data_IF_948729869701
#
_entry.id   IF_948729869701
#
_cell.length_a   1.000
_cell.length_b   1.000
_cell.length_c   1.000
_cell.angle_alpha   90.00
_cell.angle_beta   90.00
_cell.angle_gamma   90.00
#
_symmetry.space_group_name_H-M   'P 1'
#
loop_
_entity.id
_entity.type
_entity.pdbx_description
1 polymer ?
#
# COMPACT_ATOMS: atom_id res chain seq x y z
N UNK A 1 -1.67 -3.39 -19.26
CA UNK A 1 -1.14 -3.34 -17.68
C UNK A 1 -0.11 -2.34 -17.64
N UNK A 2 -0.15 -1.10 -16.40
CA UNK A 2 0.69 -0.90 -15.74
C UNK A 2 1.85 -0.98 -15.11
N UNK A 3 2.58 -1.10 -15.34
CA UNK A 3 3.90 -1.36 -14.38
C UNK A 3 4.58 -0.33 -13.15
N UNK A 4 4.11 -0.06 -12.17
CA UNK A 4 4.90 0.39 -10.97
C UNK A 4 6.00 -0.02 -10.39
N UNK A 5 6.68 0.80 -9.74
CA UNK A 5 7.76 0.53 -9.07
C UNK A 5 7.84 1.33 -7.61
N UNK A 6 7.24 0.30 -6.19
CA UNK A 6 7.86 1.31 -5.60
C UNK A 6 8.73 1.76 -4.70
N UNK A 7 9.00 2.54 -4.50
CA UNK A 7 10.74 2.84 -3.85
C UNK A 7 10.44 3.55 -1.96
N UNK A 8 11.12 2.99 -1.57
CA UNK A 8 11.16 3.76 0.18
C UNK A 8 12.96 4.78 -0.20
N UNK A 9 13.37 4.84 -1.17
CA UNK A 9 14.55 6.21 -0.71
C UNK A 9 14.54 6.72 -2.23
N UNK A 10 14.85 7.38 -2.64
CA UNK A 10 14.66 8.57 -4.07
C UNK A 10 15.74 7.69 -4.93
N UNK A 11 15.44 7.33 -5.86
CA UNK A 11 16.36 6.59 -6.76
C UNK A 11 16.41 7.61 -8.08
N UNK A 12 17.58 7.68 -8.13
CA UNK A 12 17.70 9.33 -9.55
C UNK A 12 16.94 8.63 -10.92
N UNK A 13 17.26 7.08 -11.32
CA UNK A 13 17.05 6.64 -12.38
C UNK A 13 16.34 5.36 -12.17
N UNK A 14 14.50 5.44 -13.06
CA UNK A 14 13.98 4.68 -13.38
C UNK A 14 14.20 3.62 -14.25
N UNK A 15 14.39 2.31 -14.09
CA UNK A 15 14.06 1.59 -15.19
C UNK A 15 12.71 1.77 -16.04
N UNK A 16 13.68 1.59 -17.29
CA UNK A 16 12.29 1.76 -18.54
C UNK A 16 11.05 0.83 -18.95
N UNK A 17 10.79 0.22 -17.92
CA UNK A 17 9.96 -0.63 -17.79
C UNK A 17 9.00 -0.17 -16.77
N UNK A 18 9.00 0.83 -16.04
CA UNK A 18 8.51 1.97 -15.17
C UNK A 18 7.57 2.19 -15.82
N UNK A 19 6.26 2.68 -16.12
CA UNK A 19 5.30 3.24 -15.92
C UNK A 19 4.57 4.01 -15.04
N UNK A 20 5.03 3.87 -13.89
CA UNK A 20 4.85 4.86 -12.26
C UNK A 20 5.44 4.72 -11.33
N UNK A 21 5.91 5.55 -10.49
CA UNK A 21 6.76 5.62 -9.42
C UNK A 21 5.99 6.06 -8.59
N UNK A 22 5.76 4.99 -7.38
CA UNK A 22 5.03 4.67 -5.91
C UNK A 22 6.51 5.32 -4.69
N UNK A 23 6.18 6.08 -4.36
CA UNK A 23 7.09 6.71 -3.02
C UNK A 23 6.09 7.08 -1.74
N UNK A 24 6.83 6.95 -0.68
CA UNK A 24 6.15 7.03 0.66
C UNK A 24 6.18 6.22 1.63
N UNK A 25 5.08 6.17 2.61
CA UNK A 25 5.19 4.49 3.56
C UNK A 25 3.87 4.52 3.77
N UNK A 26 3.65 2.66 3.85
CA UNK A 26 2.17 2.30 4.09
C UNK A 26 1.79 2.47 5.18
N UNK A 27 2.43 1.94 6.29
CA UNK A 27 2.42 1.32 7.49
C UNK A 27 3.11 2.00 8.72
N UNK A 28 4.09 2.25 8.69
CA UNK A 28 4.61 3.10 10.00
C UNK A 28 4.54 4.60 9.42
N UNK A 29 3.86 5.45 10.24
CA UNK A 29 4.15 6.65 10.51
C UNK A 29 5.18 7.54 10.43
N UNK A 30 6.17 7.26 10.99
CA UNK A 30 7.36 7.55 11.39
C UNK A 30 8.29 7.49 10.21
N UNK A 31 8.09 6.13 9.10
CA UNK A 31 8.77 5.97 8.25
C UNK A 31 8.46 7.21 7.33
N UNK A 32 7.45 8.03 7.31
CA UNK A 32 6.94 8.78 5.82
C UNK A 32 8.13 9.43 6.11
N UNK A 33 8.50 9.90 4.45
CA UNK A 33 9.73 10.81 3.86
C UNK A 33 9.30 11.88 4.70
N UNK A 34 10.67 12.87 4.27
CA UNK A 34 10.25 14.56 4.60
C UNK A 34 9.68 15.12 2.81
N UNK A 35 9.33 16.22 3.17
CA UNK A 35 8.71 17.00 1.84
C UNK A 35 9.97 17.06 0.74
N UNK A 36 11.31 17.02 1.11
CA UNK A 36 12.59 17.54 -0.03
C UNK A 36 12.65 15.95 -0.21
N UNK A 37 12.49 14.81 0.15
CA UNK A 37 12.61 13.43 -0.44
C UNK A 37 11.45 13.07 -1.01
N UNK A 38 10.53 13.49 -0.88
CA UNK A 38 9.30 13.42 -1.86
C UNK A 38 8.94 14.20 -2.71
N UNK A 39 9.92 15.58 -2.93
CA UNK A 39 10.37 16.40 -4.21
C UNK A 39 10.99 15.79 -4.72
N UNK A 40 12.23 15.39 -4.38
CA UNK A 40 13.39 15.04 -5.30
C UNK A 40 12.62 13.46 -5.86
N UNK A 41 11.58 13.00 -5.85
CA UNK A 41 11.24 11.45 -6.09
C UNK A 41 9.85 11.70 -6.96
N UNK A 42 9.14 12.86 -6.92
CA UNK A 42 8.51 13.97 -8.11
C UNK A 42 9.63 13.92 -8.69
N UNK A 43 10.65 14.61 -8.77
CA UNK A 43 11.53 15.31 -9.83
C UNK A 43 12.37 13.71 -10.90
N UNK A 44 12.30 12.87 -9.97
CA UNK A 44 12.96 11.72 -10.76
C UNK A 44 11.61 11.21 -11.86
N UNK A 45 10.37 11.21 -11.26
CA UNK A 45 9.45 10.76 -11.85
C UNK A 45 8.90 11.38 -13.10
N UNK A 46 9.45 12.98 -12.89
CA UNK A 46 9.17 14.00 -13.96
C UNK A 46 10.10 13.37 -14.98
N UNK A 47 11.47 13.39 -14.58
CA UNK A 47 12.52 13.08 -15.54
C UNK A 47 12.22 12.24 -16.53
N UNK A 48 11.62 10.53 -15.56
CA UNK A 48 11.44 9.92 -16.54
C UNK A 48 10.19 9.97 -17.16
N UNK A 49 9.19 10.63 -17.57
CA UNK A 49 7.87 11.36 -17.94
C UNK A 49 6.99 10.08 -17.41
N UNK A 50 7.02 9.61 -16.00
CA UNK A 50 5.75 8.65 -15.41
C UNK A 50 5.31 9.34 -14.47
N UNK A 51 4.11 8.84 -14.36
CA UNK A 51 3.12 9.58 -13.28
C UNK A 51 3.92 9.21 -12.22
N UNK A 52 3.41 9.93 -10.67
CA UNK A 52 3.89 9.51 -9.37
C UNK A 52 2.48 9.16 -8.54
N UNK A 53 2.82 8.27 -7.63
CA UNK A 53 1.81 8.47 -6.08
C UNK A 53 2.21 8.16 -4.87
N UNK A 54 1.84 9.39 -4.12
CA UNK A 54 2.68 9.37 -2.85
C UNK A 54 1.95 8.53 -1.74
N UNK A 55 2.05 7.77 -1.47
CA UNK A 55 1.70 6.44 -0.15
C UNK A 55 1.91 7.16 1.20
N UNK A 56 0.49 7.76 1.95
CA UNK A 56 0.65 7.76 3.58
C UNK A 56 0.40 6.40 4.50
N UNK A 57 1.11 7.19 5.25
CA UNK A 57 0.78 6.03 6.03
C UNK A 57 -0.52 5.47 6.98
N UNK A 58 -0.21 4.57 7.70
CA UNK A 58 -1.24 4.53 8.65
C UNK A 58 -1.40 5.40 9.84
N UNK A 59 -2.34 6.32 10.30
CA UNK A 59 -2.18 7.13 11.18
C UNK A 59 -2.06 7.03 12.67
N UNK A 60 -1.55 8.11 13.49
CA UNK A 60 -1.59 7.86 14.60
C UNK A 60 -1.61 9.58 15.07
N UNK A 61 -2.23 9.68 15.57
CA UNK A 61 -2.97 11.44 15.89
C UNK A 61 -1.75 12.23 16.12
N UNK A 62 -0.56 12.02 17.00
CA UNK A 62 0.64 13.04 16.55
C UNK A 62 0.91 13.09 15.11
N UNK A 63 0.56 12.40 14.65
CA UNK A 63 1.23 12.05 13.04
C UNK A 63 0.79 13.18 12.11
N UNK A 64 -0.56 13.32 12.62
CA UNK A 64 -1.66 14.45 11.63
C UNK A 64 -1.36 15.54 11.18
N UNK A 65 -0.61 16.31 12.25
CA UNK A 65 -0.08 17.45 11.74
C UNK A 65 0.95 17.50 11.09
N UNK A 66 2.47 16.77 11.29
CA UNK A 66 3.14 16.28 10.10
C UNK A 66 2.73 16.36 8.63
N UNK A 67 2.10 15.41 8.98
CA UNK A 67 1.43 14.79 7.79
C UNK A 67 0.84 16.04 7.11
N UNK A 68 -0.15 17.00 7.36
CA UNK A 68 -0.55 17.75 7.10
C UNK A 68 0.32 18.85 6.84
N UNK A 69 1.57 19.35 7.19
CA UNK A 69 2.73 20.15 6.76
C UNK A 69 3.30 19.63 5.38
N UNK A 70 3.54 18.84 4.94
CA UNK A 70 4.49 17.99 4.31
C UNK A 70 3.54 18.04 3.07
N UNK A 71 1.76 17.55 3.14
CA UNK A 71 0.76 17.71 2.24
C UNK A 71 0.55 19.06 1.43
N UNK A 72 0.89 20.13 2.21
CA UNK A 72 0.68 22.06 1.60
C UNK A 72 1.46 22.24 1.38
N UNK A 73 2.96 21.36 1.52
CA UNK A 73 4.38 21.58 0.86
C UNK A 73 4.58 21.04 -0.32
N UNK A 74 3.87 20.16 -0.38
CA UNK A 74 3.98 19.03 -2.22
C UNK A 74 3.19 19.49 -3.29
N UNK A 75 1.55 19.76 -2.36
CA UNK A 75 0.50 19.88 -3.38
C UNK A 75 0.60 21.07 -4.77
N UNK A 76 1.67 21.99 -4.13
CA UNK A 76 1.81 22.48 -5.60
C UNK A 76 2.48 22.17 -6.60
N UNK A 77 3.38 21.16 -6.20
CA UNK A 77 4.17 20.50 -7.34
C UNK A 77 3.27 19.01 -8.20
N UNK A 78 2.01 19.00 -7.20
CA UNK A 78 1.55 17.86 -8.00
C UNK A 78 0.96 17.90 -9.62
N UNK A 79 0.97 16.92 -9.91
CA UNK A 79 0.68 17.04 -11.35
C UNK A 79 -0.45 16.27 -12.26
N UNK A 80 -1.37 16.53 -13.20
CA UNK A 80 -2.17 15.59 -13.38
C UNK A 80 -1.58 14.16 -13.63
N UNK A 81 -2.50 13.18 -13.06
CA UNK A 81 -1.97 11.94 -13.04
C UNK A 81 -1.07 11.27 -11.70
N UNK A 82 -1.14 12.14 -11.42
CA UNK A 82 -0.12 11.57 -9.76
C UNK A 82 -2.01 11.54 -8.92
N UNK A 83 -1.51 10.31 -8.11
CA UNK A 83 -2.38 10.26 -6.58
C UNK A 83 -1.82 10.35 -5.60
N UNK A 84 -2.73 10.28 -4.42
CA UNK A 84 -1.98 10.51 -3.22
C UNK A 84 -3.18 8.44 -2.89
N UNK A 85 -2.63 7.45 -2.34
CA UNK A 85 -2.73 6.81 -1.72
C UNK A 85 -2.85 6.69 -0.46
N UNK A 86 -3.80 6.39 0.65
CA UNK A 86 -4.27 6.76 2.17
C UNK A 86 -4.35 4.92 2.46
N UNK A 87 -3.34 4.94 3.43
CA UNK A 87 -3.21 3.68 3.81
C UNK A 87 -4.15 3.74 5.24
N UNK A 88 -5.13 4.67 5.88
CA UNK A 88 -6.11 5.41 6.79
C UNK A 88 -7.04 5.83 6.30
N UNK A 89 -8.40 5.97 6.80
CA UNK A 89 -9.41 6.69 6.29
C UNK A 89 -9.09 8.34 7.47
N UNK A 90 -8.53 8.26 8.29
CA UNK A 90 -7.94 9.87 8.29
C UNK A 90 -7.44 10.78 7.77
N UNK A 91 -6.60 9.72 7.01
CA UNK A 91 -5.95 11.25 5.93
C UNK A 91 -7.04 11.62 5.03
N UNK A 92 -7.97 11.01 4.53
CA UNK A 92 -9.14 11.48 3.33
C UNK A 92 -9.53 12.92 3.28
N UNK A 93 -9.99 13.32 4.56
CA UNK A 93 -10.14 14.66 4.68
C UNK A 93 -9.11 15.62 4.28
N UNK A 94 -7.58 15.54 5.00
CA UNK A 94 -6.50 16.46 4.85
C UNK A 94 -6.47 16.10 3.63
N UNK A 95 -6.29 14.80 3.16
CA UNK A 95 -6.04 14.87 1.52
C UNK A 95 -6.83 15.97 0.83
N UNK A 96 -7.78 16.06 0.73
CA UNK A 96 -9.22 16.52 -0.09
C UNK A 96 -9.00 18.10 0.26
N UNK A 97 -8.03 18.86 1.45
CA UNK A 97 -8.35 19.93 1.83
C UNK A 97 -6.85 20.54 1.16
N UNK A 98 -5.93 19.75 1.64
CA UNK A 98 -4.61 20.17 0.74
C UNK A 98 -4.06 19.76 -0.48
N UNK A 99 -4.99 18.99 -0.92
CA UNK A 99 -4.40 18.70 -2.37
C UNK A 99 -5.29 18.37 -3.16
N UNK A 100 -6.68 19.21 -3.01
CA UNK A 100 -8.04 19.40 -4.23
C UNK A 100 -7.49 19.21 -5.37
N UNK A 101 -8.57 18.30 -5.63
CA UNK A 101 -8.51 17.65 -7.59
C UNK A 101 -8.12 16.35 -7.49
N UNK A 102 -6.81 16.32 -6.55
CA UNK A 102 -5.96 15.08 -6.56
C UNK A 102 -5.69 13.98 -6.36
N UNK A 103 -6.41 12.74 -6.86
CA UNK A 103 -7.23 11.24 -7.19
C UNK A 103 -6.57 10.86 -6.06
N UNK A 104 -7.12 10.48 -5.09
CA UNK A 104 -7.80 9.21 -3.59
C UNK A 104 -7.52 8.28 -4.23
N UNK A 105 -6.80 7.09 -3.89
CA UNK A 105 -6.73 5.61 -3.60
C UNK A 105 -6.70 5.10 -2.51
N UNK A 106 -7.04 4.05 -2.50
CA UNK A 106 -7.00 3.36 -0.68
C UNK A 106 -5.72 1.67 -1.13
N UNK A 107 -4.84 2.61 0.07
CA UNK A 107 -4.18 1.62 0.50
C UNK A 107 -4.05 0.14 0.58
N UNK A 108 -3.42 -0.81 0.42
CA UNK A 108 -3.00 -2.27 0.89
C UNK A 108 -4.12 -2.49 2.03
N UNK A 109 -3.39 -1.93 3.01
CA UNK A 109 -3.98 -2.03 4.32
C UNK A 109 -5.36 -1.72 5.09
N UNK A 110 -6.03 -0.78 4.04
CA UNK A 110 -7.14 -0.57 4.31
C UNK A 110 -8.05 -2.18 3.57
N UNK A 111 -7.73 -3.02 2.56
CA UNK A 111 -8.52 -4.10 1.81
C UNK A 111 -9.04 -4.94 2.67
N UNK A 112 -9.29 -5.01 3.27
CA UNK A 112 -9.35 -6.49 4.41
C UNK A 112 -9.26 -7.80 3.65
N UNK A 113 -8.42 -7.91 2.81
CA UNK A 113 -8.05 -9.49 2.43
C UNK A 113 -7.58 -10.28 3.21
N UNK A 114 -7.80 -11.38 3.18
CA UNK A 114 -7.14 -12.64 4.18
C UNK A 114 -6.17 -13.02 4.15
N UNK A 115 -4.89 -12.64 4.66
CA UNK A 115 -3.44 -12.86 4.10
C UNK A 115 -3.08 -13.43 4.67
N UNK A 116 -3.45 -14.39 5.76
CA UNK A 116 -2.66 -15.55 6.22
C UNK A 116 -2.61 -16.70 5.71
N UNK A 117 -1.43 -17.23 5.73
CA UNK A 117 -0.86 -18.63 5.39
C UNK A 117 -1.41 -19.57 5.14
N UNK A 118 -1.95 -19.94 6.39
CA UNK A 118 -2.53 -21.07 7.14
C UNK A 118 -3.76 -21.18 5.92
N UNK A 119 -4.62 -20.33 5.51
CA UNK A 119 -5.45 -20.24 4.65
C UNK A 119 -5.17 -21.68 3.51
N UNK A 120 -3.91 -22.21 3.13
CA UNK A 120 -3.15 -22.93 2.34
C UNK A 120 -3.67 -24.33 2.84
N UNK A 121 -4.01 -24.48 4.17
CA UNK A 121 -4.11 -26.23 4.94
C UNK A 121 -5.70 -26.17 4.89
N UNK A 122 -6.82 -24.98 4.81
CA UNK A 122 -7.96 -25.18 4.59
C UNK A 122 -8.74 -26.08 4.24
N UNK A 123 -9.11 -26.89 4.26
CA UNK A 123 -10.25 -27.44 2.96
C UNK A 123 -11.70 -27.03 2.84
N UNK A 124 -11.71 -26.16 1.58
CA UNK A 124 -12.36 -24.99 1.47
C UNK A 124 -13.82 -25.61 0.52
N UNK A 125 -14.83 -25.44 0.26
CA UNK A 125 -15.92 -25.81 -0.52
C UNK A 125 -15.63 -24.06 -1.44
N UNK A 126 -16.22 -23.99 -3.16
CA UNK A 126 -16.25 -23.10 -3.24
C UNK A 126 -16.55 -22.16 -3.67
N UNK A 127 -17.65 -21.96 -2.30
CA UNK A 127 -18.29 -20.45 -2.05
C UNK A 127 -17.08 -19.41 -0.74
N UNK A 128 -16.75 -20.94 0.21
CA UNK A 128 -15.61 -19.80 1.16
C UNK A 128 -14.99 -19.95 0.18
N UNK A 129 -13.56 -20.63 -0.08
CA UNK A 129 -12.60 -19.82 -1.45
C UNK A 129 -13.07 -19.00 -2.11
N UNK A 130 -13.88 -18.86 -2.60
CA UNK A 130 -14.30 -17.24 -3.27
C UNK A 130 -14.73 -15.96 -2.13
N UNK A 131 -15.03 -16.86 -0.63
CA UNK A 131 -14.89 -15.45 0.49
C UNK A 131 -13.43 -14.98 0.84
N UNK A 132 -12.77 -15.97 0.97
CA UNK A 132 -11.29 -15.69 1.16
C UNK A 132 -10.26 -14.87 0.39
N UNK A 133 -11.12 -14.87 -0.99
CA UNK A 133 -10.19 -14.21 -2.35
C UNK A 133 -10.55 -12.99 -2.36
N UNK A 134 -11.70 -12.86 -1.46
CA UNK A 134 -12.33 -11.40 -1.20
C UNK A 134 -11.72 -10.47 -0.07
N UNK A 135 -12.04 -8.93 -0.24
CA UNK A 135 -11.64 -8.02 0.49
C UNK A 135 -13.01 -7.13 0.87
N UNK A 136 -12.83 -6.02 1.83
CA UNK A 136 -13.59 -4.96 2.30
C UNK A 136 -14.75 -4.80 1.25
N UNK A 137 -14.00 -4.42 0.13
CA UNK A 137 -14.49 -3.44 -1.00
C UNK A 137 -15.24 -4.47 -2.03
N UNK A 138 -15.78 -5.65 -1.84
CA UNK A 138 -16.86 -6.39 -2.22
C UNK A 138 -17.91 -6.78 -1.98
N UNK A 139 -18.24 -5.70 -1.03
CA UNK A 139 -19.94 -5.71 -0.25
C UNK A 139 -20.33 -4.57 -1.00
N UNK A 140 -21.85 -4.25 -1.04
CA UNK A 140 -22.21 -3.27 -1.62
C UNK A 140 -22.38 -2.39 -0.77
N UNK A 141 -22.36 -1.81 0.63
CA UNK A 141 -22.02 -0.74 0.93
C UNK A 141 -20.69 -0.28 0.90
N UNK A 142 -19.78 -0.74 1.12
CA UNK A 142 -18.69 -0.55 0.56
C UNK A 142 -18.59 0.11 -0.77
N UNK A 143 -19.10 -0.14 -1.72
CA UNK A 143 -19.20 0.17 -3.02
C UNK A 143 -20.14 1.58 -3.51
N UNK A 144 -20.72 1.55 -2.57
CA UNK A 144 -21.86 2.69 -2.39
C UNK A 144 -20.77 3.82 -1.85
N UNK A 145 -20.13 3.47 -0.65
CA UNK A 145 -19.01 4.54 0.16
C UNK A 145 -17.89 4.96 -0.97
N UNK A 146 -17.38 3.90 -1.31
CA UNK A 146 -16.57 4.54 -2.60
C UNK A 146 -16.93 5.63 -3.53
N UNK A 147 -17.87 5.12 -4.37
CA UNK A 147 -18.91 6.12 -5.46
C UNK A 147 -19.24 7.62 -4.65
N UNK A 148 -19.69 7.32 -3.67
CA UNK A 148 -19.81 8.74 -2.86
C UNK A 148 -18.67 9.41 -2.41
N UNK A 149 -17.70 8.91 -2.11
CA UNK A 149 -16.22 9.64 -2.10
C UNK A 149 -15.44 9.84 -2.87
N UNK A 150 -16.10 9.10 -4.57
CA UNK A 150 -15.31 9.82 -5.68
C UNK A 150 -13.70 8.76 -5.73
N UNK A 151 -13.69 7.48 -4.90
CA UNK A 151 -12.47 6.76 -5.17
C UNK A 151 -13.11 5.78 -5.62
N UNK A 152 -12.12 5.66 -7.29
CA UNK A 152 -12.81 4.33 -7.88
C UNK A 152 -10.92 3.77 -8.04
N UNK A 153 -10.22 3.41 -7.68
CA UNK A 153 -9.16 2.70 -7.43
C UNK A 153 -8.36 2.15 -5.76
N UNK A 154 -8.48 0.65 -5.95
CA UNK A 154 -7.96 0.49 -4.40
C UNK A 154 -6.61 -0.47 -4.84
N UNK A 155 -5.87 -0.67 -3.67
CA UNK A 155 -4.49 -1.46 -3.32
C UNK A 155 -4.85 -2.65 -3.18
N UNK A 156 -4.11 -3.62 -4.02
CA UNK A 156 -4.58 -5.32 -3.10
C UNK A 156 -3.05 -6.32 -2.52
N UNK A 157 -2.97 -6.80 -2.17
CA UNK A 157 -2.03 -8.01 -1.94
C UNK A 157 -2.02 -9.09 -2.86
N UNK A 158 -0.96 -9.52 -3.38
CA UNK A 158 -0.70 -10.87 -4.49
C UNK A 158 -1.16 -11.92 -3.31
N UNK A 159 -2.91 -12.09 -3.22
CA UNK A 159 -2.74 -13.78 -2.03
C UNK A 159 -2.08 -14.90 -2.61
N UNK A 160 -1.86 -15.82 -1.72
CA UNK A 160 -1.73 -17.22 -1.84
C UNK A 160 -2.78 -17.88 -2.75
N UNK A 161 -4.11 -17.70 -2.21
CA UNK A 161 -5.31 -18.01 -2.81
C UNK A 161 -5.64 -17.39 -3.82
N UNK A 162 -5.57 -16.80 -4.66
CA UNK A 162 -5.84 -15.69 -5.97
C UNK A 162 -6.70 -14.74 -5.02
N UNK A 163 -7.28 -13.99 -6.16
CA UNK A 163 -7.93 -12.82 -5.87
C UNK A 163 -9.43 -13.21 -6.77
N UNK A 164 -10.45 -12.66 -6.04
CA UNK A 164 -12.09 -13.01 -6.88
C UNK A 164 -11.82 -11.42 -7.84
N UNK A 165 -12.77 -11.51 -8.53
CA UNK A 165 -13.26 -9.99 -9.35
C UNK A 165 -14.06 -9.24 -9.16
N UNK A 166 -13.37 -8.05 -8.98
CA UNK A 166 -13.96 -6.74 -8.07
C UNK A 166 -15.53 -6.43 -8.44
N UNK A 167 -16.09 -5.40 -8.06
CA UNK A 167 -17.20 -5.20 -8.34
C UNK A 167 -16.53 -4.22 -9.65
N UNK A 168 -18.18 -3.97 -10.35
CA UNK A 168 -18.19 -2.90 -11.37
C UNK A 168 -17.72 -1.61 -10.81
N UNK A 169 -16.98 -1.24 -11.81
CA UNK A 169 -16.60 0.78 -11.30
C UNK A 169 -15.03 0.81 -10.31
N UNK A 170 -14.69 -0.36 -9.98
CA UNK A 170 -13.75 -0.40 -9.10
C UNK A 170 -12.01 -0.80 -9.89
N UNK A 171 -10.80 -0.33 -10.11
CA UNK A 171 -9.72 -0.68 -10.78
C UNK A 171 -9.18 -1.15 -9.48
N UNK A 172 -8.21 -2.13 -9.48
CA UNK A 172 -7.02 -2.60 -8.92
C UNK A 172 -5.34 -2.27 -9.44
N UNK A 173 -5.01 -2.02 -8.14
CA UNK A 173 -3.40 -2.21 -8.51
C UNK A 173 -3.20 -3.33 -7.08
N UNK A 174 -1.96 -4.30 -8.22
CA UNK A 174 -1.33 -5.21 -7.42
C UNK A 174 -0.14 -5.51 -7.07
N UNK A 175 0.27 -5.33 -5.70
CA UNK A 175 1.59 -5.29 -4.83
C UNK A 175 1.88 -6.70 -4.77
N UNK A 176 3.18 -6.51 -5.19
CA UNK A 176 4.07 -8.31 -5.10
C UNK A 176 5.73 -7.57 -5.32
N UNK A 177 6.20 -8.69 -4.70
CA UNK A 177 6.24 -9.96 -4.15
C UNK A 177 4.97 -10.13 -2.98
N UNK A 178 5.50 -9.07 -2.09
CA UNK A 178 5.62 -8.74 -0.55
C UNK A 178 4.14 -8.41 -0.37
N UNK A 179 3.19 -9.42 0.16
CA UNK A 179 2.18 -9.43 0.76
C UNK A 179 1.74 -9.02 2.66
N UNK A 180 1.00 -8.04 2.56
CA UNK A 180 0.86 -7.67 4.25
C UNK A 180 0.46 -9.03 4.77
N UNK A 181 0.73 -9.41 6.03
CA UNK A 181 0.04 -10.24 7.11
C UNK A 181 -0.56 -9.60 8.17
N UNK A 182 0.22 -8.96 8.32
CA UNK A 182 -0.36 -7.87 9.98
C UNK A 182 0.43 -6.61 10.00
N UNK A 183 0.05 -5.62 10.75
CA UNK A 183 1.04 -4.28 11.18
C UNK A 183 0.47 -4.03 12.39
N UNK A 184 1.41 -3.78 13.22
CA UNK A 184 0.84 -2.97 14.51
C UNK A 184 1.35 -1.73 15.09
N UNK A 185 0.99 -0.92 15.82
CA UNK A 185 1.74 -0.13 16.36
C UNK A 185 2.71 -0.04 17.24
N UNK A 186 2.57 -1.12 17.36
CA UNK A 186 3.85 -1.91 18.63
C UNK A 186 4.99 -1.97 17.73
N UNK A 187 5.85 -1.37 17.51
CA UNK A 187 7.02 -1.27 16.98
C UNK A 187 8.39 -2.16 17.78
N UNK A 188 8.62 -3.57 17.54
CA UNK A 188 9.96 -4.34 18.37
C UNK A 188 10.77 -3.45 18.31
N UNK A 189 10.94 -2.32 17.36
CA UNK A 189 12.37 -1.85 17.44
C UNK A 189 12.33 -0.50 18.15
N UNK A 190 10.97 0.10 18.21
CA UNK A 190 10.95 1.44 18.72
C UNK A 190 10.50 1.21 20.38
N UNK A 191 11.31 2.11 21.21
CA UNK A 191 11.60 2.12 22.48
C UNK A 191 10.24 2.77 23.22
N UNK A 192 9.15 2.13 23.75
CA UNK A 192 8.42 2.83 24.32
C UNK A 192 7.24 3.92 23.79
N UNK A 193 6.58 3.63 24.66
CA UNK A 193 5.72 4.46 24.08
C UNK A 193 5.71 5.98 24.04
N UNK A 194 6.55 6.04 23.30
CA UNK A 194 6.71 7.86 23.05
C UNK A 194 5.64 8.32 21.81
N UNK A 195 5.62 9.33 22.10
CA UNK A 195 3.70 9.69 21.46
C UNK A 195 4.26 10.50 20.08
N UNK A 196 5.32 10.88 19.91
CA UNK A 196 6.30 11.46 18.66
C UNK A 196 7.62 10.77 17.95
N UNK A 197 7.70 11.19 17.21
CA UNK A 197 8.81 10.36 16.21
C UNK A 197 9.85 9.00 16.16
N UNK A 198 10.40 8.68 16.22
CA UNK A 198 10.90 7.29 15.73
C UNK A 198 12.90 7.48 15.63
N UNK A 199 13.33 7.28 16.32
CA UNK A 199 14.66 7.32 16.17
C UNK A 199 15.43 5.86 15.78
N UNK A 200 14.65 4.87 15.89
CA UNK A 200 15.33 3.69 15.55
C UNK A 200 15.27 3.39 14.32
N UNK A 201 16.78 2.14 13.91
CA UNK A 201 17.11 2.14 12.69
C UNK A 201 15.82 0.47 12.77
N UNK A 202 15.10 0.81 11.60
CA UNK A 202 13.82 -0.17 11.55
C UNK A 202 14.66 -1.59 11.82
N UNK A 203 15.45 -2.02 11.62
CA UNK A 203 16.25 -3.14 12.70
C UNK A 203 16.38 -3.86 10.62
N UNK A 204 17.07 -5.09 10.70
CA UNK A 204 17.31 -6.24 9.41
C UNK A 204 15.89 -7.15 9.88
N UNK A 205 16.06 -7.60 8.66
CA UNK A 205 14.48 -8.67 8.38
C UNK A 205 14.41 -9.83 9.38
N UNK A 206 13.67 -9.96 9.98
CA UNK A 206 13.76 -11.13 10.63
C UNK A 206 12.72 -12.14 9.71
N UNK A 207 13.02 -13.26 9.88
CA UNK A 207 11.82 -14.66 9.30
C UNK A 207 11.65 -15.05 10.73
N UNK A 208 10.43 -14.96 10.45
CA UNK A 208 9.42 -15.99 11.91
C UNK A 208 8.96 -17.08 11.03
N UNK A 209 9.33 -18.11 11.77
CA UNK A 209 9.05 -19.55 11.50
C UNK A 209 8.42 -20.08 12.60
N UNK A 210 7.14 -20.88 11.80
CA UNK A 210 6.56 -21.48 13.11
C UNK A 210 6.03 -23.12 12.66
N UNK A 211 6.10 -23.92 13.41
CA UNK A 211 5.84 -25.28 12.99
C UNK A 211 3.84 -25.44 12.42
N UNK A 212 3.45 -24.18 12.63
CA UNK A 212 2.32 -24.56 12.16
C UNK A 212 1.98 -23.73 10.72
N UNK A 213 3.04 -23.08 10.06
CA UNK A 213 3.03 -22.80 8.96
C UNK A 213 3.94 -23.05 8.13
N UNK A 214 3.73 -23.83 6.50
CA UNK A 214 4.68 -23.71 5.40
C UNK A 214 5.52 -23.16 5.10
N UNK A 215 5.14 -21.97 5.49
CA UNK A 215 5.99 -20.29 4.93
C UNK A 215 5.96 -19.30 5.89
N UNK A 216 7.47 -18.81 5.82
CA UNK A 216 7.50 -17.91 6.97
C UNK A 216 7.28 -17.03 6.80
N UNK A 217 7.30 -15.69 7.92
CA UNK A 217 6.65 -14.53 7.82
C UNK A 217 8.04 -13.65 8.10
N UNK A 218 8.24 -12.62 6.51
CA UNK A 218 9.08 -11.72 6.79
C UNK A 218 8.56 -10.10 7.94
N UNK A 219 9.59 -10.00 8.98
CA UNK A 219 8.75 -8.73 9.48
C UNK A 219 10.03 -7.60 9.46
N UNK A 220 9.34 -6.25 9.14
CA UNK A 220 10.32 -4.97 9.14
C UNK A 220 9.52 -4.39 9.27
N UNK A 221 10.05 -3.66 10.40
CA UNK A 221 8.96 -2.60 11.45
C UNK A 221 8.88 -3.03 12.28
N UNK A 222 7.25 -2.69 12.27
CA UNK A 222 6.81 -2.79 12.62
C UNK A 222 5.08 -3.63 11.81
N UNK A 223 5.27 -4.52 10.91
CA UNK A 223 4.69 -4.96 10.08
C UNK A 223 5.40 -6.34 9.50
N UNK A 224 4.38 -7.00 9.28
CA UNK A 224 5.14 -8.92 8.64
C UNK A 224 4.24 -9.01 6.91
N UNK A 225 4.83 -9.73 6.98
CA UNK A 225 4.13 -9.86 5.15
C UNK A 225 5.15 -11.39 5.04
N UNK A 226 4.17 -11.92 3.50
CA UNK A 226 4.53 -12.86 2.88
C UNK A 226 5.25 -12.39 1.49
N UNK A 227 6.30 -13.42 1.29
CA UNK A 227 6.50 -13.32 -0.48
C UNK A 227 5.27 -14.15 -1.15
N UNK A 228 4.96 -14.01 -2.55
CA UNK A 228 4.22 -14.35 -3.16
C UNK A 228 4.46 -13.80 -4.49
N UNK A 229 5.54 -15.02 -5.21
CA UNK A 229 5.54 -14.02 -6.78
C UNK A 229 4.93 -14.54 -7.50
N UNK A 230 4.27 -15.75 -7.50
CA UNK A 230 2.88 -15.97 -8.36
C UNK A 230 1.87 -15.33 -8.67
N UNK A 231 1.69 -14.43 -9.51
CA UNK A 231 1.06 -13.96 -10.07
C UNK A 231 -0.28 -14.55 -10.49
N UNK A 232 -1.94 -14.20 -10.31
CA UNK A 232 -2.83 -14.46 -10.74
C UNK A 232 -3.07 -14.65 -12.05
N UNK A 233 -3.42 -15.82 -12.83
CA UNK A 233 -3.32 -15.97 -14.53
C UNK A 233 -4.29 -14.84 -15.24
N UNK A 234 -5.67 -14.60 -14.29
CA UNK A 234 -6.63 -13.39 -15.29
C UNK A 234 -6.65 -12.38 -14.50
N UNK A 235 -5.46 -11.13 -14.20
CA UNK A 235 -5.58 -9.87 -13.50
C UNK A 235 -6.76 -9.14 -14.19
N UNK A 236 -6.77 -9.31 -15.67
CA UNK A 236 -7.50 -8.18 -16.13
C UNK A 236 -9.46 -8.73 -15.68
N UNK A 237 -9.23 -10.36 -15.70
CA UNK A 237 -10.46 -10.22 -15.34
C UNK A 237 -10.82 -9.60 -14.16
N UNK A 238 -10.28 -9.82 -13.36
CA UNK A 238 -9.90 -9.59 -11.42
C UNK A 238 -10.23 -7.97 -11.37
N UNK A 239 -10.83 -7.10 -12.44
CA UNK A 239 -10.52 -5.43 -12.68
C UNK A 239 -8.95 -4.97 -12.22
N UNK A 240 -7.81 -5.87 -12.07
CA UNK A 240 -6.57 -5.68 -11.91
C UNK A 240 -5.74 -4.93 -13.05
N UNK A 241 -5.46 -3.87 -13.23
CA UNK A 241 -5.25 -3.48 -14.33
C UNK A 241 -3.65 -2.25 -13.96
N UNK A 242 -2.83 -2.31 -13.31
CA UNK A 242 -1.46 -2.58 -12.60
C UNK A 242 -0.70 -3.19 -11.73
N UNK A 243 0.51 -3.78 -11.71
CA UNK A 243 1.23 -4.29 -11.33
C UNK A 243 1.93 -3.70 -10.38
N UNK A 244 2.61 -3.09 -9.16
CA UNK A 244 2.68 -2.70 -8.27
C UNK A 244 4.56 -3.35 -7.90
N UNK A 245 5.68 -3.33 -8.12
CA UNK A 245 6.69 -4.07 -8.02
C UNK A 245 7.11 -3.55 -6.33
N UNK A 246 7.81 -4.30 -5.60
CA UNK A 246 8.46 -4.34 -4.47
C UNK A 246 10.12 -4.46 -4.48
N UNK A 247 11.16 -3.96 -5.08
CA UNK A 247 12.29 -4.21 -4.87
C UNK A 247 12.90 -5.09 -3.36
N UNK A 248 12.50 -4.55 -2.53
CA UNK A 248 12.47 -5.58 -0.69
C UNK A 248 11.87 -5.20 -0.52
N UNK A 249 11.85 -5.49 0.71
CA UNK A 249 10.70 -5.42 1.37
C UNK A 249 10.20 -4.43 2.36
N UNK A 250 9.03 -4.04 2.15
CA UNK A 250 8.09 -2.49 2.82
C UNK A 250 8.61 -2.33 4.34
N UNK A 251 8.73 -1.04 4.45
CA UNK A 251 8.90 -0.59 5.94
C UNK A 251 7.64 0.64 6.47
#
# INVERSE_FOLDING_TARGET
MERALFLSRPDDDLPSWVGRLYFGAEFCPWTFPEAAEILAAMEAARRCAVPFTLATPVIVEPFLAPLRRVLEKISPFLAPGDEILISDWGALSLVQETAPGIPVILGRVLSGQKRGPEILDLQLTADESRYFRQGSWYSPEAERFLAETGIYRVELDNLLQGISPLPDGLRASLHYPFAMVTSSRNCPFRDGNRAEGCDSSCGEVFVLESPRSQLPLLQRGNTQFLSNDDLPGDLQGCGIDRLVWHPCLPR
#
